data_IF_599335824100
#
_entry.id   IF_599335824100
#
_cell.length_a   1.000
_cell.length_b   1.000
_cell.length_c   1.000
_cell.angle_alpha   90.00
_cell.angle_beta   90.00
_cell.angle_gamma   90.00
#
_symmetry.space_group_name_H-M   'P 1'
#
loop_
_entity.id
_entity.type
_entity.pdbx_description
1 polymer ?
#
# COMPACT_ATOMS: atom_id res chain seq x y z
N UNK A 1 15.61 6.05 -4.63
CA UNK A 1 14.25 7.21 -5.61
C UNK A 1 14.42 6.30 -6.65
N UNK A 2 12.94 5.62 -6.84
CA UNK A 2 13.57 4.70 -8.39
C UNK A 2 13.65 5.08 -9.80
N UNK A 3 13.65 6.49 -10.08
CA UNK A 3 13.99 7.18 -11.11
C UNK A 3 15.53 7.48 -11.30
N UNK A 4 16.19 7.37 -9.73
CA UNK A 4 17.29 7.69 -10.36
C UNK A 4 18.38 6.59 -10.12
N UNK A 5 17.40 5.17 -9.82
CA UNK A 5 17.89 3.79 -9.80
C UNK A 5 17.84 3.26 -10.80
N UNK A 6 16.08 3.27 -11.40
CA UNK A 6 16.45 2.43 -12.83
C UNK A 6 16.11 3.15 -14.15
N UNK A 7 15.89 4.51 -13.94
CA UNK A 7 16.63 5.50 -15.29
C UNK A 7 17.74 6.32 -15.08
N UNK A 8 18.66 5.93 -13.99
CA UNK A 8 19.69 7.15 -14.33
C UNK A 8 19.73 8.42 -14.05
N UNK A 9 18.78 8.77 -13.66
CA UNK A 9 18.26 10.67 -13.57
C UNK A 9 19.05 11.10 -12.54
N UNK A 10 19.65 12.11 -12.41
CA UNK A 10 19.81 12.75 -11.40
C UNK A 10 18.94 12.99 -10.50
N UNK A 11 19.34 13.42 -9.04
CA UNK A 11 18.24 14.01 -7.97
C UNK A 11 17.09 14.99 -8.26
N UNK A 12 17.93 15.87 -9.24
CA UNK A 12 17.15 16.91 -9.73
C UNK A 12 16.39 16.83 -10.84
N UNK A 13 17.02 16.01 -11.66
CA UNK A 13 15.73 15.74 -12.70
C UNK A 13 14.45 14.91 -11.66
N UNK A 14 14.95 13.26 -11.11
CA UNK A 14 13.80 13.05 -10.52
C UNK A 14 12.75 14.06 -9.77
N UNK A 15 13.53 15.28 -9.30
CA UNK A 15 12.54 15.86 -8.34
C UNK A 15 11.47 16.69 -9.22
N UNK A 16 12.31 17.04 -10.62
CA UNK A 16 11.45 17.92 -11.52
C UNK A 16 10.18 16.86 -12.26
N UNK A 17 11.06 16.33 -12.81
CA UNK A 17 9.78 14.81 -12.92
C UNK A 17 8.74 14.70 -12.05
N UNK A 18 8.81 14.22 -10.84
CA UNK A 18 7.85 14.05 -10.26
C UNK A 18 6.84 15.36 -9.71
N UNK A 19 7.41 16.64 -10.04
CA UNK A 19 6.57 18.16 -10.00
C UNK A 19 6.03 18.12 -11.41
N UNK A 20 6.10 17.77 -12.51
CA UNK A 20 5.58 17.97 -13.87
C UNK A 20 4.47 16.46 -13.56
N UNK A 21 4.36 15.47 -13.13
CA UNK A 21 3.67 14.18 -12.40
C UNK A 21 2.52 14.92 -11.70
N UNK A 22 2.83 15.26 -10.56
CA UNK A 22 1.88 16.14 -9.92
C UNK A 22 0.94 17.35 -10.15
N UNK A 23 1.37 17.57 -11.49
CA UNK A 23 0.63 18.74 -11.32
C UNK A 23 -0.53 18.36 -12.74
N UNK A 24 0.07 16.83 -13.32
CA UNK A 24 -1.10 16.23 -14.24
C UNK A 24 -2.22 15.19 -13.10
N UNK A 25 -1.59 15.14 -12.49
CA UNK A 25 -2.24 13.59 -11.33
C UNK A 25 -2.93 13.85 -10.43
N UNK A 26 -2.82 15.12 -9.92
CA UNK A 26 -3.65 15.84 -9.27
C UNK A 26 -4.30 16.17 -9.48
N UNK A 27 -5.42 17.34 -10.47
CA UNK A 27 -6.50 17.29 -10.79
C UNK A 27 -6.84 16.63 -12.14
N UNK A 28 -6.37 15.16 -12.60
CA UNK A 28 -6.45 14.15 -13.60
C UNK A 28 -6.96 12.81 -13.04
N UNK A 29 -5.30 12.53 -13.17
CA UNK A 29 -4.71 11.34 -12.80
C UNK A 29 -5.50 10.68 -11.43
N UNK A 30 -5.60 10.67 -10.52
CA UNK A 30 -6.16 11.00 -9.41
C UNK A 30 -8.03 10.21 -9.88
N UNK A 31 -8.52 10.82 -10.54
CA UNK A 31 -9.85 10.28 -11.30
C UNK A 31 -9.78 9.44 -12.61
N UNK A 32 -8.46 9.21 -12.85
CA UNK A 32 -8.46 8.08 -13.91
C UNK A 32 -8.39 6.86 -12.82
N UNK A 33 -8.01 6.39 -11.50
CA UNK A 33 -8.16 5.63 -10.84
C UNK A 33 -9.28 4.62 -10.99
N UNK A 34 -8.99 3.28 -11.00
CA UNK A 34 -10.25 2.34 -11.03
C UNK A 34 -9.77 1.27 -9.88
N UNK A 35 -11.01 0.64 -9.20
CA UNK A 35 -10.64 -0.19 -7.91
C UNK A 35 -10.79 -1.69 -8.68
N UNK A 36 -9.63 -2.73 -8.39
CA UNK A 36 -9.63 -3.98 -8.81
C UNK A 36 -11.02 -4.66 -8.72
N UNK A 37 -11.75 -5.38 -9.51
CA UNK A 37 -12.38 -6.65 -9.11
C UNK A 37 -12.73 -7.01 -8.16
N UNK A 38 -13.67 -7.16 -7.35
CA UNK A 38 -14.07 -7.68 -6.33
C UNK A 38 -13.47 -7.41 -4.70
N UNK A 39 -12.87 -5.97 -4.87
CA UNK A 39 -12.31 -5.47 -4.08
C UNK A 39 -13.26 -4.58 -2.87
N UNK A 40 -14.47 -3.82 -3.25
CA UNK A 40 -15.34 -3.75 -2.12
C UNK A 40 -16.15 -4.61 -1.79
N UNK A 41 -16.21 -5.66 -2.12
CA UNK A 41 -16.59 -6.92 -1.66
C UNK A 41 -16.14 -7.68 -0.57
N UNK A 42 -14.84 -7.55 -0.91
CA UNK A 42 -13.61 -8.33 -0.03
C UNK A 42 -13.87 -7.13 1.17
N UNK A 43 -13.43 -5.54 1.02
CA UNK A 43 -13.47 -5.01 2.42
C UNK A 43 -14.76 -4.82 3.09
N UNK A 44 -15.39 -5.24 2.14
CA UNK A 44 -17.17 -5.28 3.27
C UNK A 44 -17.42 -6.38 3.90
N UNK A 45 -16.90 -7.63 3.19
CA UNK A 45 -16.61 -8.87 4.31
C UNK A 45 -15.79 -8.86 5.38
N UNK A 46 -14.49 -8.34 5.46
CA UNK A 46 -13.73 -8.25 5.99
C UNK A 46 -13.79 -7.40 7.57
N UNK A 47 -14.40 -6.50 7.07
CA UNK A 47 -15.18 -5.26 8.03
C UNK A 47 -16.33 -5.90 8.70
N UNK A 48 -17.45 -7.16 7.80
CA UNK A 48 -18.34 -7.92 9.05
C UNK A 48 -17.55 -8.85 10.00
N UNK A 49 -16.67 -9.86 9.23
CA UNK A 49 -15.95 -10.73 10.10
C UNK A 49 -14.95 -9.84 11.36
N UNK A 50 -14.89 -8.66 11.44
CA UNK A 50 -14.37 -7.97 12.47
C UNK A 50 -13.23 -7.33 12.34
N UNK A 51 -12.44 -7.30 11.05
CA UNK A 51 -11.00 -7.32 10.98
C UNK A 51 -10.76 -5.36 10.52
N UNK A 52 -9.68 -5.28 11.35
CA UNK A 52 -9.32 -3.81 11.24
C UNK A 52 -8.67 -3.82 9.67
N UNK A 53 -9.10 -2.82 9.34
CA UNK A 53 -7.96 -2.36 7.82
C UNK A 53 -7.39 -1.10 8.40
N UNK A 54 -6.07 -1.41 7.58
CA UNK A 54 -5.13 0.25 7.13
C UNK A 54 -4.84 -0.06 6.33
N UNK A 55 -4.38 1.54 5.45
CA UNK A 55 -3.83 1.71 4.40
C UNK A 55 -2.14 2.28 4.45
N UNK A 56 -1.26 1.36 4.41
CA UNK A 56 0.38 2.23 4.83
C UNK A 56 1.17 2.37 3.10
N UNK A 57 0.60 3.18 2.45
CA UNK A 57 1.20 3.42 0.98
C UNK A 57 2.45 4.85 1.11
N UNK A 58 3.35 4.57 -0.09
CA UNK A 58 4.26 5.90 -0.36
C UNK A 58 3.98 6.74 -0.91
N UNK A 59 2.34 6.79 -1.36
CA UNK A 59 1.70 8.23 -2.13
C UNK A 59 1.51 8.82 -0.88
N UNK A 60 2.05 9.92 -0.84
CA UNK A 60 1.52 11.13 0.05
C UNK A 60 0.01 11.27 0.81
N UNK A 61 -0.16 11.66 1.51
CA UNK A 61 -1.36 10.84 2.81
C UNK A 61 -3.04 11.34 2.26
N UNK A 62 -2.66 12.45 1.89
CA UNK A 62 -3.88 13.92 1.47
C UNK A 62 -3.78 13.04 0.09
N UNK A 63 -3.33 12.53 -1.14
CA UNK A 63 -3.50 12.24 -2.29
C UNK A 63 -3.98 10.34 -2.13
N UNK A 64 -3.56 9.70 -1.21
CA UNK A 64 -4.20 8.14 -0.61
C UNK A 64 -5.23 8.86 -0.11
N UNK A 65 -5.82 9.84 0.99
CA UNK A 65 -7.41 10.27 1.27
C UNK A 65 -8.33 10.52 -0.38
N UNK A 66 -7.60 11.20 -0.61
CA UNK A 66 -8.70 11.71 -2.12
C UNK A 66 -9.15 10.35 -3.11
N UNK A 67 -7.83 9.86 -3.70
CA UNK A 67 -8.10 8.56 -4.30
C UNK A 67 -9.15 7.40 -3.93
N UNK A 68 -9.14 7.13 -1.99
CA UNK A 68 -9.59 6.19 -0.99
C UNK A 68 -11.12 6.91 -1.13
N UNK A 69 -11.60 8.29 -1.24
CA UNK A 69 -12.66 8.67 -1.41
C UNK A 69 -13.73 8.58 -2.88
N UNK A 70 -12.83 9.06 -3.49
CA UNK A 70 -12.78 9.26 -5.19
C UNK A 70 -13.45 7.39 -5.53
N UNK A 71 -12.88 6.43 -4.96
CA UNK A 71 -12.83 5.06 -5.32
C UNK A 71 -14.33 4.52 -4.38
N UNK A 72 -14.77 5.57 -3.39
CA UNK A 72 -16.09 5.50 -2.15
C UNK A 72 -15.66 3.95 -1.52
N UNK A 73 -14.17 4.06 -1.15
CA UNK A 73 -13.55 3.06 0.13
C UNK A 73 -12.92 3.23 1.24
N UNK A 74 -13.01 4.44 1.11
CA UNK A 74 -12.39 5.14 2.47
C UNK A 74 -13.12 4.90 3.96
N UNK A 75 -14.19 4.63 4.34
CA UNK A 75 -15.06 4.07 4.94
C UNK A 75 -14.74 3.01 6.10
N UNK A 76 -13.84 2.10 4.65
CA UNK A 76 -13.83 0.79 4.98
C UNK A 76 -12.26 0.41 6.09
N UNK A 77 -11.78 1.65 5.91
CA UNK A 77 -10.40 1.52 6.67
C UNK A 77 -10.42 2.25 8.04
N UNK A 78 -9.71 1.82 8.82
CA UNK A 78 -9.59 2.03 10.39
C UNK A 78 -8.76 3.35 10.51
N UNK A 79 -7.53 3.00 9.60
CA UNK A 79 -6.20 3.95 9.27
C UNK A 79 -6.07 3.94 8.44
N UNK A 80 -5.44 5.35 7.79
CA UNK A 80 -4.93 5.64 6.74
C UNK A 80 -3.54 6.53 7.29
N UNK A 81 -2.82 6.02 6.08
CA UNK A 81 -1.18 6.35 6.81
C UNK A 81 -0.36 6.38 5.53
N UNK A 82 0.19 7.75 5.18
CA UNK A 82 0.83 8.18 3.20
C UNK A 82 2.42 8.34 3.76
N UNK A 83 2.76 8.60 2.74
CA UNK A 83 4.18 9.12 2.95
C UNK A 83 3.80 10.61 3.14
N UNK A 84 5.47 11.17 3.79
CA UNK A 84 5.40 12.55 3.37
C UNK A 84 5.73 13.42 2.12
N UNK A 85 5.95 14.19 1.66
CA UNK A 85 6.16 14.98 0.58
C UNK A 85 7.79 15.49 1.20
N UNK A 86 7.69 15.84 2.54
CA UNK A 86 9.38 16.58 3.42
C UNK A 86 8.87 15.64 4.57
N UNK A 87 9.91 15.53 4.98
CA UNK A 87 9.94 15.13 6.03
C UNK A 87 10.72 13.44 6.24
N UNK A 88 10.64 12.90 7.50
CA UNK A 88 11.09 11.79 7.56
C UNK A 88 9.96 10.20 7.11
N UNK A 89 8.91 10.16 6.79
CA UNK A 89 7.89 9.21 6.66
C UNK A 89 7.98 9.10 5.14
N UNK A 90 8.98 8.78 4.11
CA UNK A 90 9.33 8.72 2.60
C UNK A 90 9.46 6.99 2.30
N UNK A 91 9.68 6.19 3.55
CA UNK A 91 9.63 4.62 3.31
C UNK A 91 8.42 3.83 3.57
N UNK A 92 8.29 2.99 3.25
CA UNK A 92 7.32 1.68 3.47
C UNK A 92 7.68 1.86 5.22
N UNK A 93 8.39 1.47 5.31
CA UNK A 93 9.32 0.79 6.61
C UNK A 93 8.62 2.11 7.76
N UNK A 94 8.84 3.29 7.22
CA UNK A 94 8.79 4.61 8.23
C UNK A 94 7.10 4.96 8.42
N UNK A 95 6.22 4.48 7.20
CA UNK A 95 4.86 4.69 6.85
C UNK A 95 4.30 4.04 8.10
N UNK A 96 5.39 2.00 8.02
CA UNK A 96 4.34 1.57 8.94
C UNK A 96 4.52 2.05 10.48
N UNK A 97 5.77 2.30 10.68
CA UNK A 97 6.34 1.97 12.42
C UNK A 97 5.24 3.49 12.69
N UNK A 98 4.91 4.69 11.82
CA UNK A 98 3.58 5.46 11.94
C UNK A 98 2.30 4.98 12.39
N UNK A 99 2.08 4.11 11.20
CA UNK A 99 0.53 3.75 11.39
C UNK A 99 0.33 2.71 12.95
N UNK A 100 1.69 1.67 13.20
CA UNK A 100 1.68 1.15 13.94
C UNK A 100 1.64 2.14 15.49
N UNK A 101 2.55 2.85 15.72
CA UNK A 101 2.30 4.01 16.86
C UNK A 101 1.22 4.69 17.15
N UNK A 102 0.66 4.88 15.84
CA UNK A 102 -0.66 5.72 16.33
C UNK A 102 -2.10 5.05 16.22
N UNK A 103 -2.29 3.21 15.67
CA UNK A 103 -2.94 2.65 15.84
C UNK A 103 -3.39 2.57 17.93
N UNK A 104 -2.28 2.42 18.07
CA UNK A 104 -2.12 2.02 19.73
C UNK A 104 -2.22 0.74 19.96
N UNK A 105 -2.79 -0.25 18.60
CA UNK A 105 -2.16 -1.59 19.07
C UNK A 105 -0.82 -2.37 18.44
N UNK A 106 -1.25 -3.48 19.24
CA UNK A 106 -0.05 -4.52 19.96
C UNK A 106 0.00 -5.16 18.47
N UNK A 107 0.73 -4.63 17.49
CA UNK A 107 0.30 -5.40 15.84
C UNK A 107 1.90 -6.27 15.97
N UNK A 108 1.72 -7.31 15.49
CA UNK A 108 3.08 -8.41 14.94
C UNK A 108 2.10 -9.66 14.05
N UNK A 109 2.89 -10.50 13.85
CA UNK A 109 2.34 -11.59 12.91
C UNK A 109 1.52 -12.86 13.58
N UNK A 110 1.09 -12.50 14.49
CA UNK A 110 -0.23 -13.37 15.39
C UNK A 110 -1.59 -12.91 15.02
N UNK A 111 -1.74 -11.51 14.10
CA UNK A 111 -2.59 -10.76 14.82
C UNK A 111 -3.04 -9.87 13.23
N UNK A 112 -1.75 -9.37 12.90
CA UNK A 112 -1.70 -8.51 11.35
C UNK A 112 -0.49 -8.89 10.21
N UNK A 113 -1.14 -8.81 8.77
CA UNK A 113 -0.34 -9.25 7.83
C UNK A 113 -0.27 -8.04 7.05
N UNK A 114 0.46 -7.48 6.08
CA UNK A 114 0.62 -6.55 5.08
C UNK A 114 0.48 -6.96 4.25
N UNK A 115 -0.53 -6.94 2.96
CA UNK A 115 -1.17 -6.56 1.91
C UNK A 115 -0.41 -5.95 0.76
N UNK A 116 0.62 -6.41 -0.24
CA UNK A 116 0.80 -5.54 -1.23
C UNK A 116 1.47 -6.11 -2.42
N UNK A 117 1.60 -5.36 -3.18
CA UNK A 117 2.19 -5.92 -5.08
C UNK A 117 3.17 -5.78 -5.43
N UNK A 118 4.17 -5.55 -4.50
CA UNK A 118 5.38 -5.52 -4.80
C UNK A 118 6.51 -5.52 -3.55
N UNK A 119 7.90 -6.19 -3.75
CA UNK A 119 8.95 -6.32 -3.30
C UNK A 119 9.47 -5.34 -2.10
N UNK A 120 9.20 -3.91 -2.51
CA UNK A 120 9.42 -3.03 -1.42
C UNK A 120 8.19 -2.89 -0.17
N UNK A 121 6.96 -3.37 -0.61
CA UNK A 121 5.81 -3.87 0.22
C UNK A 121 6.37 -5.04 1.41
N UNK A 122 7.01 -6.48 0.56
CA UNK A 122 7.50 -7.25 1.27
C UNK A 122 8.76 -6.63 2.54
N UNK A 123 9.70 -5.95 1.83
CA UNK A 123 10.91 -5.65 2.58
C UNK A 123 10.86 -4.66 3.47
N UNK A 124 9.55 -3.14 3.34
CA UNK A 124 9.28 -2.47 4.80
C UNK A 124 8.51 -3.64 5.38
N UNK A 125 7.15 -4.42 5.39
CA UNK A 125 6.72 -5.02 6.43
C UNK A 125 8.02 -5.78 7.20
N UNK A 126 8.97 -6.57 6.84
CA UNK A 126 9.73 -7.46 7.39
C UNK A 126 10.47 -6.64 8.08
N UNK A 127 11.11 -5.13 7.85
CA UNK A 127 11.40 -4.53 8.94
C UNK A 127 10.75 -3.78 9.99
N UNK A 128 9.25 -4.27 10.11
CA UNK A 128 8.79 -3.63 11.18
C UNK A 128 8.08 -4.80 12.05
N UNK A 129 8.72 -6.18 11.46
CA UNK A 129 7.99 -7.61 11.58
C UNK A 129 6.55 -8.46 11.48
N UNK A 130 6.99 -7.70 10.27
CA UNK A 130 5.40 -8.48 9.61
C UNK A 130 5.38 -8.97 8.69
N UNK A 131 4.66 -10.21 8.31
CA UNK A 131 4.45 -11.10 7.24
C UNK A 131 3.87 -10.44 6.00
N UNK A 132 3.87 -10.85 4.66
CA UNK A 132 3.63 -10.43 3.66
C UNK A 132 2.57 -11.01 2.70
N UNK A 133 1.63 -10.70 2.24
CA UNK A 133 0.66 -11.77 1.73
C UNK A 133 1.24 -10.62 0.00
N UNK A 134 1.88 -11.31 -1.18
CA UNK A 134 1.71 -10.30 -2.53
C UNK A 134 0.65 -10.13 -3.02
N UNK A 135 -0.06 -9.77 -3.79
CA UNK A 135 -1.13 -9.77 -4.92
C UNK A 135 -0.47 -9.99 -6.34
N UNK A 136 -0.82 -10.65 -7.17
CA UNK A 136 -0.56 -10.90 -8.95
C UNK A 136 -1.02 -9.84 -9.47
N UNK A 137 -2.29 -9.53 -9.29
CA UNK A 137 -2.91 -8.27 -9.92
C UNK A 137 -2.60 -7.07 -10.02
N UNK A 138 -1.15 -6.75 -9.05
CA UNK A 138 -0.85 -5.45 -8.92
C UNK A 138 0.19 -5.24 -10.03
N UNK A 139 1.36 -4.24 -10.29
CA UNK A 139 2.64 -3.90 -10.59
C UNK A 139 3.40 -4.61 -10.27
N UNK A 140 4.03 -4.91 -9.62
CA UNK A 140 4.84 -6.03 -8.93
C UNK A 140 5.34 -7.38 -9.71
N UNK A 141 6.22 -8.04 -9.76
CA UNK A 141 6.43 -9.42 -9.99
C UNK A 141 6.64 -10.48 -8.86
N UNK A 142 5.53 -11.03 -8.70
CA UNK A 142 5.01 -12.22 -7.64
C UNK A 142 6.15 -13.44 -7.55
N UNK A 143 7.43 -13.47 -8.14
CA UNK A 143 8.67 -14.20 -8.16
C UNK A 143 9.47 -13.67 -7.65
N UNK A 144 9.57 -12.26 -7.40
CA UNK A 144 10.63 -11.47 -7.12
C UNK A 144 9.88 -11.43 -5.09
N UNK A 145 8.85 -11.15 -5.00
CA UNK A 145 7.74 -10.76 -3.78
C UNK A 145 8.20 -11.82 -3.27
N UNK A 146 8.18 -13.59 -3.67
CA UNK A 146 8.52 -14.59 -2.94
C UNK A 146 10.13 -14.47 -2.46
N UNK A 147 10.93 -14.18 -3.43
CA UNK A 147 12.19 -14.04 -2.85
C UNK A 147 12.59 -13.60 -1.63
N UNK A 148 11.79 -11.99 -1.86
CA UNK A 148 12.05 -11.40 -0.44
C UNK A 148 11.50 -11.76 0.75
N UNK A 149 10.51 -12.74 0.15
CA UNK A 149 9.69 -12.97 1.69
C UNK A 149 8.60 -13.26 2.00
N UNK A 150 7.86 -12.65 1.10
CA UNK A 150 5.89 -13.13 0.65
C UNK A 150 5.80 -14.24 1.06
N UNK A 151 5.32 -14.38 2.31
CA UNK A 151 4.62 -15.83 2.85
C UNK A 151 3.24 -16.66 1.73
N UNK A 152 2.86 -15.25 0.80
CA UNK A 152 1.82 -16.54 -0.28
C UNK A 152 1.85 -15.41 -1.18
N UNK A 153 1.33 -15.78 -2.81
CA UNK A 153 0.67 -15.01 -3.68
C UNK A 153 -0.79 -15.43 -4.06
N UNK A 154 -1.72 -14.68 -3.88
CA UNK A 154 -3.04 -14.68 -4.83
C UNK A 154 -3.62 -13.79 -5.79
N UNK A 155 -4.19 -14.36 -6.73
CA UNK A 155 -4.63 -13.86 -7.83
C UNK A 155 -5.84 -12.85 -7.71
N UNK A 156 -6.41 -12.76 -7.26
CA UNK A 156 -8.07 -12.11 -6.66
C UNK A 156 -8.09 -11.32 -5.43
N UNK A 157 -8.90 -10.68 -5.58
CA UNK A 157 -9.24 -9.96 -4.30
C UNK A 157 -10.29 -11.25 -3.47
N UNK A 158 -10.92 -11.83 -3.85
CA UNK A 158 -12.19 -13.33 -4.10
C UNK A 158 -10.72 -13.85 -2.87
N UNK A 159 -9.56 -14.46 -3.52
CA UNK A 159 -8.32 -15.50 -3.56
C UNK A 159 -7.94 -14.94 -2.03
N UNK A 160 -7.54 -13.51 -1.70
CA UNK A 160 -7.31 -12.96 -0.76
C UNK A 160 -8.19 -12.81 0.75
N UNK A 161 -10.06 -12.58 0.21
CA UNK A 161 -10.80 -12.61 1.18
C UNK A 161 -10.79 -13.82 1.72
N UNK A 162 -10.38 -15.12 0.76
CA UNK A 162 -10.33 -16.53 1.52
C UNK A 162 -9.74 -16.70 2.46
N UNK A 163 -8.45 -16.54 1.92
CA UNK A 163 -7.17 -16.66 2.77
C UNK A 163 -7.25 -15.77 3.81
N UNK A 164 -7.81 -14.86 4.52
CA UNK A 164 -8.03 -13.76 5.51
C UNK A 164 -8.76 -14.27 6.18
N UNK A 165 -10.27 -14.89 5.62
CA UNK A 165 -10.92 -15.42 6.39
C UNK A 165 -11.14 -17.18 6.78
N UNK A 166 -9.76 -17.48 6.43
CA UNK A 166 -10.01 -19.19 7.10
C UNK A 166 -8.64 -18.60 8.39
#
# INVERSE_FOLDING_TARGET
DEFVRSYGMTVEEAAHLKEVYRERYLPIGIYETTIYPGTKEMLSSLKKAGKKLAIATSKPLEMAIEVLKYLEIYEYFDYVMGAETKGNRQSKEAVLNVLIEESGLHINNDNAVMIGDTCFDVDGAKKVGLDTIGVSYGFGNSKEMLEHGAIAIVDSAKELEEYLLS
#
